data_IF_149515111008
#
_entry.id   IF_149515111008
#
_cell.length_a   1.000
_cell.length_b   1.000
_cell.length_c   1.000
_cell.angle_alpha   90.00
_cell.angle_beta   90.00
_cell.angle_gamma   90.00
#
_symmetry.space_group_name_H-M   'P 1'
#
loop_
_entity.id
_entity.type
_entity.pdbx_description
1 polymer ?
#
# COMPACT_ATOMS: atom_id res chain seq x y z
N UNK A 1 -1.83 -12.75 -13.47
CA UNK A 1 -2.12 -11.72 -12.11
C UNK A 1 -2.65 -12.73 -11.02
N UNK A 2 -1.68 -13.32 -10.24
CA UNK A 2 -2.59 -13.76 -9.22
C UNK A 2 -3.59 -13.17 -7.70
N UNK A 3 -4.66 -12.86 -8.41
CA UNK A 3 -6.26 -12.31 -7.55
C UNK A 3 -5.93 -12.57 -6.65
N UNK A 4 -5.83 -11.70 -5.81
CA UNK A 4 -5.77 -11.08 -4.42
C UNK A 4 -7.61 -11.67 -3.97
N UNK A 5 -7.34 -13.25 -3.66
CA UNK A 5 -9.02 -13.16 -3.42
C UNK A 5 -9.61 -12.77 -1.98
N UNK A 6 -9.05 -12.43 -1.01
CA UNK A 6 -9.05 -12.03 0.44
C UNK A 6 -9.88 -10.43 0.25
N UNK A 7 -9.58 -9.52 -0.39
CA UNK A 7 -10.62 -8.14 -0.88
C UNK A 7 -11.71 -8.44 -1.11
N UNK A 8 -12.69 -9.86 -1.85
CA UNK A 8 -14.02 -10.24 -1.95
C UNK A 8 -14.34 -11.01 -1.50
N UNK A 9 -13.26 -12.08 -1.18
CA UNK A 9 -14.25 -13.67 0.05
C UNK A 9 -14.30 -12.80 1.16
N UNK A 10 -13.54 -12.06 1.67
CA UNK A 10 -13.66 -11.80 3.04
C UNK A 10 -14.74 -10.79 3.26
N UNK A 11 -15.45 -9.92 2.13
CA UNK A 11 -16.21 -8.64 2.74
C UNK A 11 -17.34 -9.74 1.89
N UNK A 12 -17.44 -10.50 1.21
CA UNK A 12 -18.71 -11.80 1.36
C UNK A 12 -19.01 -12.44 2.37
N UNK A 13 -18.14 -13.05 2.96
CA UNK A 13 -17.64 -13.94 4.02
C UNK A 13 -18.97 -13.44 5.76
N UNK A 14 -18.14 -11.87 5.85
CA UNK A 14 -18.75 -10.75 6.82
C UNK A 14 -20.09 -10.42 6.37
N UNK A 15 -20.20 -10.44 5.11
CA UNK A 15 -21.63 -9.48 4.55
C UNK A 15 -22.60 -10.78 5.52
N UNK A 16 -22.60 -12.42 5.27
CA UNK A 16 -22.98 -12.94 5.10
C UNK A 16 -23.53 -13.50 6.60
N UNK A 17 -22.23 -13.83 7.00
CA UNK A 17 -22.22 -12.97 8.94
C UNK A 17 -23.09 -12.44 9.33
N UNK A 18 -22.98 -11.12 8.53
CA UNK A 18 -23.70 -9.75 9.25
C UNK A 18 -25.04 -10.02 9.20
N UNK A 19 -25.19 -10.13 8.01
CA UNK A 19 -26.86 -10.47 7.49
C UNK A 19 -27.51 -11.62 8.42
N UNK A 20 -26.52 -12.51 8.59
CA UNK A 20 -27.36 -13.60 9.84
C UNK A 20 -27.51 -13.57 10.86
N UNK A 21 -26.60 -12.49 11.54
CA UNK A 21 -26.33 -12.47 13.09
C UNK A 21 -26.18 -10.94 13.80
N UNK A 22 -26.17 -9.98 12.93
CA UNK A 22 -26.39 -8.77 13.34
C UNK A 22 -27.54 -7.66 12.87
N UNK A 23 -28.03 -7.36 13.99
CA UNK A 23 -29.68 -6.23 13.56
C UNK A 23 -29.21 -4.96 13.46
N UNK A 24 -30.04 -4.24 12.54
CA UNK A 24 -29.48 -2.94 11.56
C UNK A 24 -29.56 -1.55 13.12
N UNK A 25 -30.28 -1.94 14.40
CA UNK A 25 -30.26 -1.09 15.51
C UNK A 25 -28.92 -1.62 16.35
N UNK A 26 -28.54 -2.59 16.31
CA UNK A 26 -26.64 -3.08 17.01
C UNK A 26 -25.78 -1.42 15.77
N UNK A 27 -25.69 -1.66 14.88
CA UNK A 27 -24.96 -0.62 14.45
C UNK A 27 -25.23 0.66 14.33
N UNK A 28 -25.96 1.11 15.01
CA UNK A 28 -27.01 2.63 15.47
C UNK A 28 -26.56 2.55 16.73
N UNK A 29 -26.02 1.44 17.65
CA UNK A 29 -25.80 1.48 19.08
C UNK A 29 -23.70 1.64 18.75
N UNK A 30 -23.25 0.93 18.13
CA UNK A 30 -21.84 1.12 17.64
C UNK A 30 -21.49 2.12 16.94
N UNK A 31 -22.31 3.01 15.95
CA UNK A 31 -21.69 3.80 14.85
C UNK A 31 -20.94 4.49 15.20
N UNK A 32 -20.97 5.44 16.39
CA UNK A 32 -20.31 6.48 16.89
C UNK A 32 -18.83 5.57 17.11
N UNK A 33 -18.89 4.76 17.81
CA UNK A 33 -17.43 4.03 18.02
C UNK A 33 -16.53 3.65 16.35
N UNK A 34 -17.31 3.21 15.63
CA UNK A 34 -17.06 2.69 14.42
C UNK A 34 -16.47 3.69 13.48
N UNK A 35 -17.13 5.23 13.24
CA UNK A 35 -17.01 6.25 12.97
C UNK A 35 -15.91 6.90 13.44
N UNK A 36 -15.72 7.06 14.80
CA UNK A 36 -14.57 7.49 15.58
C UNK A 36 -12.82 6.70 14.84
N UNK A 37 -12.99 5.40 15.00
CA UNK A 37 -11.98 4.27 14.50
C UNK A 37 -11.86 4.54 12.81
N UNK A 38 -12.76 4.74 12.40
CA UNK A 38 -12.68 5.22 10.66
C UNK A 38 -11.93 6.46 10.26
N UNK A 39 -12.25 7.55 11.05
CA UNK A 39 -11.36 9.26 11.24
C UNK A 39 -10.38 9.01 11.28
N UNK A 40 -9.45 8.01 12.49
CA UNK A 40 -8.41 7.72 12.90
C UNK A 40 -8.02 7.56 11.68
N UNK A 41 -8.39 5.79 11.25
CA UNK A 41 -7.91 5.44 9.85
C UNK A 41 -7.51 6.30 9.05
N UNK A 42 -8.60 7.59 8.62
CA UNK A 42 -8.54 8.40 7.37
C UNK A 42 -7.52 9.08 7.46
N UNK A 43 -7.71 9.83 9.12
CA UNK A 43 -6.59 10.92 9.22
C UNK A 43 -5.32 10.48 8.78
N UNK A 44 -4.61 8.97 9.39
CA UNK A 44 -3.40 8.48 9.33
C UNK A 44 -3.10 8.24 7.74
N UNK A 45 -4.15 7.72 7.10
CA UNK A 45 -3.80 8.15 5.55
C UNK A 45 -3.73 9.15 5.16
N UNK A 46 -4.25 10.62 5.55
CA UNK A 46 -4.03 12.15 4.78
C UNK A 46 -2.95 12.37 5.41
N UNK A 47 -1.95 11.98 6.49
CA UNK A 47 -0.82 12.53 7.38
C UNK A 47 0.23 11.47 6.26
N UNK A 48 0.21 10.62 6.04
CA UNK A 48 0.93 9.66 5.16
C UNK A 48 1.03 9.87 3.65
N UNK A 49 -0.04 10.95 2.94
CA UNK A 49 -0.29 11.14 2.10
C UNK A 49 0.35 12.87 1.76
N UNK A 50 0.91 13.49 2.94
CA UNK A 50 1.44 14.59 3.33
C UNK A 50 2.41 14.36 4.04
N UNK A 51 3.29 13.34 3.64
CA UNK A 51 4.80 13.18 4.05
C UNK A 51 5.41 12.98 2.87
N UNK A 52 5.23 13.33 1.75
CA UNK A 52 6.11 13.07 0.33
C UNK A 52 6.67 11.81 0.18
N UNK A 53 7.14 11.51 -0.57
CA UNK A 53 8.44 10.96 -0.76
C UNK A 53 9.58 11.15 0.11
N UNK A 54 10.20 9.46 0.93
CA UNK A 54 11.71 9.99 1.47
C UNK A 54 12.49 9.71 0.43
N UNK A 55 12.73 11.13 -0.50
CA UNK A 55 14.14 11.02 -1.03
C UNK A 55 14.75 12.23 -0.64
N UNK A 56 15.92 11.72 0.45
CA UNK A 56 16.97 12.85 1.62
C UNK A 56 18.62 12.97 -0.16
N UNK A 57 17.75 11.80 -0.98
CA UNK A 57 19.07 11.94 -1.63
C UNK A 57 18.67 11.48 -3.50
N UNK A 58 18.24 12.42 -3.83
CA UNK A 58 17.93 11.31 -5.81
C UNK A 58 19.27 10.76 -6.15
N UNK A 59 20.53 11.74 -5.72
CA UNK A 59 21.69 11.74 -6.40
C UNK A 59 22.37 10.40 -7.06
N UNK A 60 21.66 9.25 -6.05
CA UNK A 60 22.43 7.92 -5.24
C UNK A 60 21.76 6.76 -6.41
N UNK A 61 21.02 7.01 -7.19
CA UNK A 61 19.81 6.43 -7.84
C UNK A 61 19.99 6.34 -9.44
N UNK A 62 20.02 5.40 -10.04
CA UNK A 62 19.81 5.44 -11.52
C UNK A 62 18.52 5.68 -11.97
N UNK A 63 18.49 6.26 -13.05
CA UNK A 63 17.04 6.71 -13.98
C UNK A 63 16.01 5.67 -13.81
N UNK A 64 16.54 4.16 -14.28
CA UNK A 64 15.70 3.25 -13.98
C UNK A 64 15.04 3.08 -12.52
N UNK A 65 15.79 3.26 -11.80
CA UNK A 65 15.95 2.67 -10.33
C UNK A 65 14.29 3.66 -9.54
N UNK A 66 14.73 4.82 -9.88
CA UNK A 66 13.49 6.37 -9.58
C UNK A 66 12.53 6.22 -10.75
N UNK A 67 12.36 5.65 -11.33
CA UNK A 67 11.29 5.47 -12.22
C UNK A 67 10.21 4.49 -11.68
N UNK A 68 11.16 3.51 -11.39
CA UNK A 68 10.52 2.14 -10.54
C UNK A 68 9.52 2.72 -9.80
N UNK A 69 10.61 3.12 -8.29
CA UNK A 69 9.96 3.50 -7.07
C UNK A 69 8.87 4.60 -7.50
N UNK A 70 9.18 5.91 -8.18
CA UNK A 70 8.06 6.76 -8.26
C UNK A 70 6.36 6.15 -9.39
N UNK A 71 6.88 5.40 -9.81
CA UNK A 71 5.57 4.14 -10.40
C UNK A 71 4.85 3.46 -8.71
N UNK A 72 5.48 3.13 -8.70
CA UNK A 72 5.08 2.34 -6.96
C UNK A 72 4.70 3.40 -5.61
N UNK A 73 5.20 4.55 -5.79
CA UNK A 73 4.45 5.70 -5.03
C UNK A 73 3.31 5.95 -5.37
N UNK A 74 2.99 6.42 -6.85
CA UNK A 74 2.22 7.09 -7.44
C UNK A 74 1.12 5.94 -7.65
N UNK A 75 1.18 4.73 -7.80
CA UNK A 75 0.29 2.96 -7.18
C UNK A 75 -0.04 3.21 -5.76
N UNK A 76 0.44 3.46 -4.78
CA UNK A 76 0.27 3.93 -3.56
C UNK A 76 -0.45 4.75 -3.11
N UNK A 77 -0.08 5.81 -3.63
CA UNK A 77 -1.18 7.35 -3.52
C UNK A 77 -2.29 7.15 -4.10
N UNK A 78 -2.69 6.99 -5.44
CA UNK A 78 -4.02 6.07 -5.16
C UNK A 78 -4.50 5.24 -4.87
N UNK A 79 -4.30 4.33 -4.15
CA UNK A 79 -4.91 3.36 -3.74
C UNK A 79 -5.05 4.13 -2.24
N UNK A 80 -4.49 5.10 -2.04
CA UNK A 80 -4.87 5.37 -0.36
C UNK A 80 -6.02 6.62 -0.36
N UNK A 81 -6.22 7.52 -1.84
CA UNK A 81 -7.28 8.10 -2.05
C UNK A 81 -8.43 7.31 -2.52
N UNK A 82 -8.00 6.17 -3.22
CA UNK A 82 -9.23 4.88 -2.84
C UNK A 82 -9.86 4.15 -1.77
N UNK A 83 -8.69 4.12 -0.89
CA UNK A 83 -9.10 4.03 0.60
C UNK A 83 -9.67 5.01 1.40
N UNK A 84 -9.71 6.37 0.68
CA UNK A 84 -10.12 7.38 1.65
C UNK A 84 -11.97 8.15 1.43
N UNK A 85 -12.22 7.36 -0.07
CA UNK A 85 -13.30 7.70 -0.47
C UNK A 85 -14.16 6.23 -0.18
N UNK A 86 -13.61 5.35 -0.03
CA UNK A 86 -14.46 3.97 0.75
C UNK A 86 -14.63 4.28 2.13
N UNK A 87 -14.04 4.88 2.90
CA UNK A 87 -13.86 5.06 3.93
C UNK A 87 -14.93 6.51 4.45
N UNK A 88 -14.82 7.52 3.69
CA UNK A 88 -16.07 8.29 3.87
C UNK A 88 -17.02 7.32 3.11
N UNK A 89 -17.11 7.07 2.40
CA UNK A 89 -18.68 6.80 2.13
C UNK A 89 -19.34 5.12 3.31
N UNK A 90 -18.26 4.37 3.65
CA UNK A 90 -18.55 3.73 4.91
C UNK A 90 -18.91 4.64 5.82
N UNK A 91 -18.79 5.76 6.37
CA UNK A 91 -18.85 6.71 7.88
C UNK A 91 -20.53 7.12 7.42
N UNK A 92 -20.50 7.55 5.71
CA UNK A 92 -22.01 8.19 4.91
C UNK A 92 -22.93 7.28 5.35
N UNK A 93 -22.69 6.15 5.00
CA UNK A 93 -23.50 4.70 4.96
C UNK A 93 -23.94 4.19 6.07
N UNK A 94 -23.11 4.17 7.28
CA UNK A 94 -23.22 4.08 8.97
C UNK A 94 -24.05 5.16 9.56
N UNK A 95 -24.23 6.64 8.83
CA UNK A 95 -25.20 7.85 9.26
C UNK A 95 -26.42 7.27 8.86
N UNK A 96 -26.39 7.10 7.45
CA UNK A 96 -28.48 7.41 7.08
C UNK A 96 -28.56 5.91 7.07
N UNK A 97 -28.03 4.59 8.26
CA UNK A 97 -29.13 3.38 8.73
C UNK A 97 -30.07 3.63 9.39
N UNK A 98 -30.35 4.80 9.82
CA UNK A 98 -31.78 4.97 10.60
C UNK A 98 -32.64 5.78 9.47
N UNK A 99 -32.33 6.79 9.13
CA UNK A 99 -32.47 7.07 8.24
C UNK A 99 -33.81 6.38 6.77
N UNK A 100 -32.27 5.62 6.34
CA UNK A 100 -32.72 4.84 5.32
C UNK A 100 -33.34 3.94 5.35
N UNK A 101 -33.85 3.18 6.41
CA UNK A 101 -35.12 1.97 6.81
C UNK A 101 -36.16 2.99 7.11
N UNK A 102 -36.29 4.10 7.75
CA UNK A 102 -37.73 5.23 8.11
C UNK A 102 -38.00 5.43 6.04
N UNK A 103 -37.29 5.95 5.08
CA UNK A 103 -37.54 6.09 3.48
C UNK A 103 -38.33 4.95 2.97
N UNK A 104 -37.46 3.58 3.30
CA UNK A 104 -37.41 2.45 2.73
C UNK A 104 -39.11 1.59 2.77
N UNK A 105 -39.41 2.11 4.44
CA UNK A 105 -41.00 1.64 4.64
C UNK A 105 -42.34 1.57 3.81
N UNK A 106 -41.96 3.09 3.33
CA UNK A 106 -43.37 3.62 2.34
C UNK A 106 -43.50 3.03 1.25
N UNK A 107 -41.73 2.67 0.92
CA UNK A 107 -41.70 2.05 -0.61
C UNK A 107 -41.49 0.36 -0.47
N UNK A 108 -41.71 -0.26 0.60
CA UNK A 108 -41.22 -1.57 0.92
C UNK A 108 -42.58 -2.76 0.77
N UNK A 109 -43.75 -2.20 0.57
CA UNK A 109 -44.70 -2.52 0.31
C UNK A 109 -44.99 -4.26 1.03
N UNK A 110 -45.37 -5.52 0.07
CA UNK A 110 -45.29 -7.11 1.31
C UNK A 110 -43.76 -7.27 1.23
N UNK A 111 -42.75 -6.50 0.94
CA UNK A 111 -41.81 -7.12 1.33
C UNK A 111 -41.00 -7.22 3.03
N UNK A 112 -40.89 -8.10 3.45
CA UNK A 112 -41.20 -8.74 5.12
C UNK A 112 -39.55 -7.68 5.36
N UNK A 113 -40.11 -6.55 6.21
CA UNK A 113 -39.20 -5.41 6.73
C UNK A 113 -37.97 -6.22 7.24
N UNK A 114 -37.93 -7.45 7.65
CA UNK A 114 -36.82 -8.30 8.14
C UNK A 114 -35.90 -8.67 7.26
N UNK A 115 -35.66 -8.37 5.67
CA UNK A 115 -35.08 -9.12 4.69
C UNK A 115 -34.50 -7.47 4.09
N UNK A 116 -34.95 -6.29 4.00
CA UNK A 116 -34.57 -4.91 4.13
C UNK A 116 -33.44 -5.13 5.18
N UNK A 117 -33.85 -5.37 6.13
CA UNK A 117 -32.58 -4.96 7.15
C UNK A 117 -31.70 -5.68 6.95
N UNK A 118 -32.04 -7.03 6.92
CA UNK A 118 -30.77 -7.89 6.93
C UNK A 118 -29.65 -7.70 5.61
N UNK A 119 -30.38 -6.90 4.45
CA UNK A 119 -29.32 -6.97 3.61
C UNK A 119 -28.81 -5.79 4.05
N UNK A 120 -29.13 -4.93 4.36
CA UNK A 120 -28.18 -3.04 4.63
C UNK A 120 -27.18 -3.66 6.00
N UNK A 121 -27.67 -4.50 6.77
CA UNK A 121 -26.76 -5.39 7.51
C UNK A 121 -25.49 -5.75 6.97
N UNK A 122 -25.70 -6.63 6.03
CA UNK A 122 -24.69 -7.43 5.15
C UNK A 122 -24.01 -6.43 4.60
N UNK A 123 -24.66 -5.76 4.05
CA UNK A 123 -23.97 -4.22 2.96
C UNK A 123 -22.80 -3.12 4.15
N UNK A 124 -23.69 -3.11 5.01
CA UNK A 124 -22.56 -2.48 6.48
C UNK A 124 -21.07 -3.80 6.58
N UNK A 125 -21.60 -4.87 7.00
CA UNK A 125 -20.70 -5.57 7.20
C UNK A 125 -19.90 -5.89 6.45
N UNK A 126 -19.86 -6.14 5.03
CA UNK A 126 -18.69 -6.09 3.94
C UNK A 126 -18.50 -5.14 3.53
N UNK A 127 -19.05 -3.62 3.49
CA UNK A 127 -17.75 -2.41 3.24
C UNK A 127 -16.79 -2.90 4.43
N UNK A 128 -17.18 -2.72 6.00
CA UNK A 128 -16.78 -2.31 7.13
C UNK A 128 -15.41 -3.47 6.28
N UNK A 129 -15.61 -4.57 6.12
CA UNK A 129 -14.55 -5.74 6.07
C UNK A 129 -13.75 -5.22 5.36
N UNK A 130 -13.96 -4.51 4.13
CA UNK A 130 -13.20 -4.30 3.04
C UNK A 130 -12.49 -3.36 2.90
N UNK A 131 -13.07 -2.11 4.17
CA UNK A 131 -11.97 -1.18 4.82
C UNK A 131 -11.23 -1.79 5.73
N UNK A 132 -11.33 -2.47 6.40
CA UNK A 132 -10.18 -3.31 7.10
C UNK A 132 -9.58 -4.01 6.23
N UNK A 133 -9.72 -4.83 4.95
CA UNK A 133 -8.52 -5.69 4.17
C UNK A 133 -8.38 -4.66 3.54
N UNK A 134 -8.85 -3.71 3.25
CA UNK A 134 -7.54 -2.81 2.52
C UNK A 134 -6.60 -2.06 3.37
N UNK A 135 -7.45 -1.81 4.47
CA UNK A 135 -5.95 -1.27 5.91
C UNK A 135 -5.29 -2.16 5.74
N UNK A 136 -5.12 -3.32 5.75
CA UNK A 136 -3.94 -4.53 6.07
C UNK A 136 -3.05 -4.44 4.58
N UNK A 137 -3.46 -4.32 3.46
CA UNK A 137 -3.15 -4.28 2.09
C UNK A 137 -1.95 -3.20 2.08
N UNK A 138 -2.35 -2.13 2.39
CA UNK A 138 -1.57 -0.58 2.50
C UNK A 138 -0.76 -0.75 3.43
N UNK A 139 -0.49 -1.36 4.68
CA UNK A 139 0.24 -1.42 5.60
C UNK A 139 1.32 -2.45 4.83
N UNK A 140 0.65 -3.70 3.74
CA UNK A 140 1.62 -4.41 3.82
C UNK A 140 2.77 -3.89 2.05
N UNK A 141 1.55 -2.83 1.26
CA UNK A 141 2.25 -2.05 0.52
C UNK A 141 3.58 -1.42 1.17
N UNK A 142 3.46 -0.79 2.20
CA UNK A 142 4.25 0.34 2.77
C UNK A 142 5.38 -0.51 3.22
N UNK A 143 5.41 -1.32 3.90
CA UNK A 143 6.22 -2.27 4.44
C UNK A 143 7.30 -3.22 3.10
N UNK A 144 6.88 -3.62 2.31
CA UNK A 144 7.41 -3.59 0.92
C UNK A 144 8.14 -2.67 0.38
N UNK A 145 7.19 -1.27 0.14
CA UNK A 145 7.90 -0.23 -0.41
C UNK A 145 9.91 0.34 0.48
N UNK A 146 9.41 0.22 1.62
CA UNK A 146 10.43 0.56 2.50
C UNK A 146 11.62 -0.41 2.37
N UNK A 147 11.11 -1.80 2.07
CA UNK A 147 12.11 -2.41 1.61
C UNK A 147 12.79 -2.74 0.26
N UNK A 148 12.06 -2.50 -0.48
CA UNK A 148 12.38 -2.05 -2.10
C UNK A 148 13.28 -0.59 -1.77
N UNK A 149 13.34 0.69 -1.37
CA UNK A 149 14.17 1.22 -0.91
C UNK A 149 15.30 0.90 0.19
N UNK A 150 15.13 0.14 1.04
CA UNK A 150 16.50 -0.04 1.90
C UNK A 150 17.23 -1.32 0.54
N UNK A 151 16.65 -2.02 -0.20
CA UNK A 151 17.70 -2.74 -1.40
C UNK A 151 18.42 -1.79 -2.29
N UNK A 152 17.41 -0.75 -2.25
CA UNK A 152 18.06 0.13 -3.75
C UNK A 152 19.54 0.90 -3.04
N UNK A 153 19.33 1.40 -1.53
CA UNK A 153 19.78 1.88 -0.94
C UNK A 153 21.58 1.24 -0.26
N UNK A 154 21.35 -0.01 -0.37
CA UNK A 154 22.72 -0.48 -0.08
C UNK A 154 22.97 -0.85 -1.23
N UNK A 155 22.54 -0.66 -2.69
CA UNK A 155 23.19 -1.09 -4.02
C UNK A 155 23.86 0.33 -4.44
N UNK A 156 23.79 1.25 -4.14
CA UNK A 156 23.85 2.34 -4.00
C UNK A 156 25.36 2.69 -3.47
N UNK A 157 25.10 2.13 -2.11
CA UNK A 157 26.31 1.96 -1.51
C UNK A 157 27.83 0.84 -1.84
N UNK A 158 27.09 0.14 -2.13
CA UNK A 158 27.82 -0.78 -2.93
C UNK A 158 28.72 -0.37 -3.79
N UNK A 159 28.20 0.14 -5.11
CA UNK A 159 28.46 0.57 -6.34
C UNK A 159 29.43 2.09 -6.14
N UNK A 160 28.80 2.97 -4.88
CA UNK A 160 30.17 3.52 -4.31
C UNK A 160 31.45 2.96 -3.75
N UNK A 161 31.34 1.88 -3.30
CA UNK A 161 32.18 1.26 -2.52
C UNK A 161 33.44 0.38 -3.74
N UNK A 162 32.49 -0.25 -4.76
CA UNK A 162 33.06 -0.37 -5.80
C UNK A 162 33.95 0.11 -6.56
N UNK A 163 33.48 1.89 -6.74
CA UNK A 163 34.00 2.85 -7.95
C UNK A 163 35.28 3.21 -6.98
N UNK A 164 35.67 3.18 -5.58
CA UNK A 164 36.59 3.51 -4.94
C UNK A 164 37.58 2.49 -4.99
N UNK A 165 36.83 0.86 -4.72
CA UNK A 165 38.17 0.41 -4.58
C UNK A 165 38.73 0.28 -6.29
N UNK A 166 38.04 0.27 -7.58
CA UNK A 166 38.45 0.24 -8.99
C UNK A 166 39.38 1.24 -9.18
N UNK A 167 39.10 2.59 -8.27
CA UNK A 167 40.03 3.91 -8.23
C UNK A 167 41.15 3.96 -7.41
N UNK A 168 41.68 2.46 -6.85
CA UNK A 168 42.74 2.38 -5.72
C UNK A 168 43.39 1.41 -6.42
N UNK A 169 42.41 0.61 -7.50
CA UNK A 169 43.52 -0.08 -7.68
C UNK A 169 44.56 0.64 -8.56
N UNK A 170 45.88 0.79 -8.77
CA UNK A 170 47.03 1.60 -9.05
C UNK A 170 46.77 1.46 -10.61
N UNK A 171 47.44 2.12 -11.29
CA UNK A 171 46.87 2.33 -13.05
C UNK A 171 48.89 1.62 -12.76
N UNK A 172 49.26 0.47 -11.91
CA UNK A 172 50.48 0.28 -12.38
C UNK A 172 50.85 -1.14 -12.82
N UNK A 173 49.72 -1.88 -13.55
CA UNK A 173 50.13 -2.82 -14.56
C UNK A 173 50.28 -2.56 -15.79
N UNK A 174 50.73 -1.18 -15.87
CA UNK A 174 51.81 -0.46 -16.90
C UNK A 174 53.48 -0.39 -16.55
N UNK A 175 53.79 -0.87 -15.43
CA UNK A 175 55.07 -0.58 -14.97
C UNK A 175 56.21 -1.84 -14.85
N UNK A 176 57.15 -1.32 -15.75
CA UNK A 176 58.25 -2.09 -15.63
C UNK A 176 58.85 -3.39 -16.11
N UNK A 177 58.65 -3.66 -17.33
CA UNK A 177 59.33 -4.85 -18.38
C UNK A 177 60.60 -4.08 -19.10
N UNK A 178 61.59 -3.73 -17.86
CA UNK A 178 62.83 -2.99 -18.67
C UNK A 178 63.77 -4.43 -18.90
N UNK A 179 63.35 -4.58 -20.12
CA UNK A 179 64.45 -5.51 -21.26
C UNK A 179 65.87 -5.23 -20.87
N UNK A 180 66.63 -6.10 -20.26
CA UNK A 180 67.49 -5.71 -19.49
C UNK A 180 69.08 -5.37 -20.68
N UNK A 181 69.49 -4.69 -20.31
CA UNK A 181 70.44 -4.52 -21.69
C UNK A 181 71.56 -5.43 -21.72
N UNK A 182 71.50 -5.69 -23.74
CA UNK A 182 71.71 -6.70 -24.11
C UNK A 182 71.47 -8.21 -24.96
N UNK A 183 69.68 -8.60 -24.26
CA UNK A 183 68.87 -8.97 -24.92
C UNK A 183 68.62 -8.87 -26.34
N UNK A 184 69.23 -9.19 -26.96
CA UNK A 184 69.74 -9.86 -28.83
C UNK A 184 70.43 -9.69 -29.64
N UNK A 185 72.09 -9.33 -28.69
CA UNK A 185 73.24 -9.46 -29.46
C UNK A 185 73.61 -10.91 -29.65
N UNK A 186 73.59 -11.08 -30.94
CA UNK A 186 74.20 -12.04 -31.65
C UNK A 186 75.77 -11.85 -31.70
N UNK A 187 76.49 -12.56 -30.89
CA UNK A 187 77.91 -13.18 -29.96
C UNK A 187 78.33 -13.58 -31.98
N UNK A 188 79.47 -12.71 -32.15
CA UNK A 188 80.10 -12.82 -33.21
C UNK A 188 81.42 -13.78 -33.76
#
# INVERSE_FOLDING_TARGET
MKLKIAPVLVPIVVAAISAATVRVSTWDTIKTGLITALSVAAAAALVRLSRGLPFTTASHFETEEIEKITRAVIQLARSLRSFLAVTVLTMGLLLLTAPALELARPWAGSLPVQWGGRCFSALIGAVLAYVVVRLFQIVSSDLSLLGEQSRFMVRAVQREDAKKRLAEIPTEMGSSFKTPENYGHRIQ
#
